data_IF_522932859373
#
_entry.id   IF_522932859373
#
_cell.length_a   1.000
_cell.length_b   1.000
_cell.length_c   1.000
_cell.angle_alpha   90.00
_cell.angle_beta   90.00
_cell.angle_gamma   90.00
#
_symmetry.space_group_name_H-M   'P 1'
#
loop_
_entity.id
_entity.type
_entity.pdbx_description
1 polymer ?
#
# COMPACT_ATOMS: atom_id res chain seq x y z
N UNK A 1 10.39 -44.54 30.80
CA UNK A 1 10.55 -44.03 29.52
C UNK A 1 9.42 -43.33 29.45
N UNK A 2 9.87 -42.02 29.67
CA UNK A 2 8.62 -41.45 30.04
C UNK A 2 7.88 -40.44 29.67
N UNK A 3 6.34 -40.51 29.22
CA UNK A 3 4.95 -39.63 28.36
C UNK A 3 6.00 -38.68 28.40
N UNK A 4 6.43 -38.12 29.11
CA UNK A 4 6.64 -36.18 29.11
C UNK A 4 7.35 -35.78 28.10
N UNK A 5 8.29 -36.76 27.38
CA UNK A 5 9.27 -36.56 26.30
C UNK A 5 8.63 -36.50 24.75
N UNK A 6 7.38 -36.98 24.82
CA UNK A 6 6.77 -37.54 23.66
C UNK A 6 5.71 -36.02 23.28
N UNK A 7 5.55 -35.06 24.23
CA UNK A 7 4.52 -34.22 24.56
C UNK A 7 5.37 -32.91 23.87
N UNK A 8 6.92 -32.99 24.65
CA UNK A 8 7.54 -31.82 24.08
C UNK A 8 8.35 -31.90 22.73
N UNK A 9 8.52 -32.84 22.16
CA UNK A 9 8.92 -33.03 20.58
C UNK A 9 7.63 -32.50 19.33
N UNK A 10 6.64 -31.80 20.02
CA UNK A 10 5.81 -31.37 19.22
C UNK A 10 5.23 -30.36 19.13
N UNK A 11 5.76 -29.17 20.21
CA UNK A 11 6.27 -28.07 19.28
C UNK A 11 6.94 -27.39 17.94
N UNK A 12 5.88 -27.75 16.77
CA UNK A 12 6.57 -27.29 15.73
C UNK A 12 6.64 -26.13 15.95
N UNK A 13 8.48 -25.37 15.33
CA UNK A 13 8.87 -24.03 15.52
C UNK A 13 8.13 -23.06 14.65
N UNK A 14 7.39 -22.22 15.18
CA UNK A 14 6.32 -21.37 14.81
C UNK A 14 7.25 -20.56 13.43
N UNK A 15 6.55 -20.40 12.37
CA UNK A 15 7.11 -19.40 11.68
C UNK A 15 8.10 -19.25 10.58
N UNK A 16 7.58 -20.40 9.97
CA UNK A 16 8.19 -20.20 8.33
C UNK A 16 7.20 -19.09 7.62
N UNK A 17 7.65 -17.68 8.26
CA UNK A 17 7.32 -17.02 6.62
C UNK A 17 7.99 -17.43 5.86
N UNK A 18 6.71 -18.11 4.74
CA UNK A 18 7.27 -17.96 3.76
C UNK A 18 7.77 -16.84 2.83
N UNK A 19 9.08 -16.31 2.47
CA UNK A 19 9.63 -15.11 1.90
C UNK A 19 8.31 -15.55 0.69
N UNK A 20 7.92 -14.32 -0.06
CA UNK A 20 7.19 -14.30 -0.60
C UNK A 20 8.00 -14.11 -2.34
N UNK A 21 7.72 -14.71 -3.16
CA UNK A 21 8.26 -14.33 -4.54
C UNK A 21 8.41 -13.26 -4.19
N UNK A 22 9.73 -12.29 -4.59
CA UNK A 22 9.53 -10.94 -5.07
C UNK A 22 8.95 -10.52 -6.37
N UNK A 23 8.07 -9.30 -6.52
CA UNK A 23 7.63 -8.94 -6.96
C UNK A 23 8.55 -8.13 -8.22
N UNK A 24 8.42 -7.95 -9.93
CA UNK A 24 9.30 -6.84 -10.32
C UNK A 24 8.71 -5.72 -10.00
N UNK A 25 10.03 -4.69 -10.19
CA UNK A 25 9.49 -2.98 -10.88
C UNK A 25 8.39 -2.93 -11.95
N UNK A 26 8.53 -3.86 -12.50
CA UNK A 26 8.09 -3.40 -13.91
C UNK A 26 6.23 -3.86 -13.69
N UNK A 27 6.61 -5.24 -13.15
CA UNK A 27 4.76 -5.17 -12.93
C UNK A 27 4.60 -4.46 -11.76
N UNK A 28 5.04 -3.85 -10.84
CA UNK A 28 4.26 -2.67 -9.44
C UNK A 28 3.87 -1.45 -10.64
N UNK A 29 4.75 -1.23 -11.12
CA UNK A 29 4.71 -0.25 -12.14
C UNK A 29 3.29 -0.04 -13.11
N UNK A 30 3.65 -1.01 -13.94
CA UNK A 30 2.21 -1.20 -14.29
C UNK A 30 0.93 -1.14 -13.81
N UNK A 31 0.81 -2.10 -12.53
CA UNK A 31 -0.46 -1.66 -11.65
C UNK A 31 -0.36 -0.75 -10.95
N UNK A 32 0.73 0.53 -10.74
CA UNK A 32 0.92 1.51 -10.30
C UNK A 32 0.23 2.56 -11.08
N UNK A 33 0.57 2.82 -12.53
CA UNK A 33 0.46 3.24 -13.79
C UNK A 33 -1.31 3.55 -13.77
N UNK A 34 -2.14 2.09 -13.59
CA UNK A 34 -3.10 1.89 -13.97
C UNK A 34 -3.89 2.96 -12.85
N UNK A 35 -3.50 2.70 -11.71
CA UNK A 35 -4.26 3.77 -10.37
C UNK A 35 -4.15 4.82 -10.55
N UNK A 36 -3.09 5.51 -10.82
CA UNK A 36 -3.00 7.01 -11.34
C UNK A 36 -3.84 6.99 -12.38
N UNK A 37 -3.18 6.61 -13.72
CA UNK A 37 -4.45 7.02 -14.90
C UNK A 37 -5.72 6.75 -14.46
N UNK A 38 -6.70 6.34 -14.17
CA UNK A 38 -8.08 6.50 -13.25
C UNK A 38 -7.85 7.86 -12.56
N UNK A 39 -6.93 8.28 -11.27
CA UNK A 39 -7.30 9.11 -10.63
C UNK A 39 -7.11 10.60 -11.61
N UNK A 40 -5.99 10.42 -12.77
CA UNK A 40 -5.81 11.33 -13.49
C UNK A 40 -6.90 12.32 -14.81
N UNK A 41 -7.31 10.68 -14.77
CA UNK A 41 -9.35 11.53 -15.52
C UNK A 41 -9.87 12.06 -15.11
N UNK A 42 -9.89 12.31 -13.50
CA UNK A 42 -10.88 13.26 -12.68
C UNK A 42 -10.09 14.37 -12.43
N UNK A 43 -8.60 14.45 -12.81
CA UNK A 43 -7.37 15.51 -11.62
C UNK A 43 -8.05 16.87 -12.20
N UNK A 44 -8.13 17.75 -11.75
CA UNK A 44 -8.20 19.17 -11.80
C UNK A 44 -6.69 20.32 -11.26
N UNK A 45 -6.43 20.53 -12.25
CA UNK A 45 -5.20 21.52 -11.87
C UNK A 45 -5.56 22.49 -10.71
N UNK A 46 -4.41 22.10 -9.57
CA UNK A 46 -4.63 23.05 -8.33
C UNK A 46 -5.79 22.21 -7.39
N UNK A 47 -5.86 20.69 -7.82
CA UNK A 47 -6.59 20.05 -6.52
C UNK A 47 -5.49 20.08 -4.82
N UNK A 48 -4.04 19.53 -5.24
CA UNK A 48 -3.32 19.46 -4.27
C UNK A 48 -3.19 20.89 -3.53
N UNK A 49 -2.80 21.99 -4.36
CA UNK A 49 -2.88 23.27 -3.51
C UNK A 49 -3.65 23.75 -2.77
N UNK A 50 -5.07 23.42 -3.13
CA UNK A 50 -6.11 23.74 -2.24
C UNK A 50 -6.24 23.05 -1.70
N UNK A 51 -6.36 21.87 -1.28
CA UNK A 51 -5.70 20.57 -0.27
C UNK A 51 -5.14 20.94 0.78
N UNK A 52 -3.40 21.42 0.38
CA UNK A 52 -2.68 21.80 1.39
C UNK A 52 -2.69 23.05 2.21
N UNK A 53 -3.78 24.14 1.25
CA UNK A 53 -3.83 25.60 2.10
C UNK A 53 -5.55 25.27 2.82
N UNK A 54 -6.30 24.26 2.43
CA UNK A 54 -7.76 24.60 2.95
C UNK A 54 -8.35 23.17 4.17
N UNK A 55 -7.44 21.95 3.69
CA UNK A 55 -7.67 20.85 4.39
C UNK A 55 -6.49 20.36 4.76
N UNK A 56 -5.32 20.21 5.10
CA UNK A 56 -4.02 20.22 5.95
C UNK A 56 -4.31 18.50 6.35
N UNK A 57 -5.40 18.26 6.86
CA UNK A 57 -5.71 17.27 7.76
C UNK A 57 -5.84 16.17 6.22
N UNK A 58 -5.83 16.29 5.47
CA UNK A 58 -6.42 15.47 4.25
C UNK A 58 -5.04 15.58 3.32
N UNK A 59 -4.48 16.57 3.45
CA UNK A 59 -2.92 16.64 2.92
C UNK A 59 -2.15 15.77 3.25
N UNK A 60 -1.68 15.71 4.73
CA UNK A 60 -0.90 14.86 5.57
C UNK A 60 -1.46 13.05 5.03
N UNK A 61 -2.68 12.98 4.73
CA UNK A 61 -2.95 11.84 4.41
C UNK A 61 -2.67 11.47 3.31
N UNK A 62 -3.00 12.50 2.57
CA UNK A 62 -2.36 11.85 0.63
C UNK A 62 -0.91 11.76 1.08
N UNK A 63 0.13 12.43 1.87
CA UNK A 63 1.23 12.38 1.91
C UNK A 63 1.89 10.92 2.67
N UNK A 64 1.50 10.61 3.31
CA UNK A 64 1.11 9.54 3.84
C UNK A 64 0.61 8.03 3.34
N UNK A 65 0.11 8.23 2.32
CA UNK A 65 -0.40 7.03 1.47
C UNK A 65 0.66 6.93 0.12
N UNK A 66 1.57 7.89 -0.08
CA UNK A 66 1.89 8.29 -1.06
C UNK A 66 3.07 7.27 -0.28
N UNK A 67 3.80 7.85 0.62
CA UNK A 67 4.88 7.14 1.58
C UNK A 67 4.76 5.82 1.73
N UNK A 68 3.63 5.11 2.16
CA UNK A 68 3.06 3.79 2.23
C UNK A 68 3.18 3.25 1.05
N UNK A 69 2.72 3.61 -0.42
CA UNK A 69 3.10 2.99 -1.04
C UNK A 69 4.45 2.86 -1.81
N UNK A 70 5.42 3.81 -1.15
CA UNK A 70 7.20 3.56 -2.07
C UNK A 70 7.15 2.47 -0.64
N UNK A 71 6.84 2.32 0.88
CA UNK A 71 7.40 1.25 1.55
C UNK A 71 7.17 -0.07 1.34
N UNK A 72 5.81 -0.19 0.99
CA UNK A 72 4.77 -1.19 0.17
C UNK A 72 5.70 -1.84 -0.97
N UNK A 73 6.09 -1.17 -2.09
CA UNK A 73 6.69 -1.14 -3.43
C UNK A 73 7.98 -2.13 -2.85
N UNK A 74 9.23 -1.41 -2.34
CA UNK A 74 10.26 -1.94 -1.88
C UNK A 74 10.28 -3.18 -1.01
N UNK A 75 8.68 -3.09 0.04
CA UNK A 75 9.17 -4.47 0.46
C UNK A 75 8.36 -5.70 -0.49
N UNK A 76 7.46 -5.40 -1.80
CA UNK A 76 6.93 -6.53 -2.82
C UNK A 76 8.42 -6.78 -3.30
N UNK A 77 9.19 -5.91 -3.36
CA UNK A 77 10.69 -6.45 -4.72
C UNK A 77 11.55 -6.81 -3.86
N UNK A 78 11.53 -7.13 -2.21
CA UNK A 78 12.45 -7.93 -1.21
C UNK A 78 11.64 -9.13 -1.02
N UNK A 79 10.12 -9.79 -1.65
CA UNK A 79 9.74 -10.60 -1.31
C UNK A 79 8.94 -10.85 0.15
N UNK A 80 8.97 -9.44 1.02
CA UNK A 80 8.60 -9.22 2.10
C UNK A 80 6.97 -8.64 2.42
N UNK A 81 6.29 -8.43 1.10
CA UNK A 81 4.88 -8.17 0.99
C UNK A 81 4.42 -8.51 -0.08
N UNK A 82 3.42 -9.24 -0.18
CA UNK A 82 2.58 -9.63 -1.92
C UNK A 82 1.85 -8.17 -2.26
N UNK A 83 1.52 -8.79 -3.19
CA UNK A 83 0.51 -8.24 -4.31
C UNK A 83 -0.51 -7.27 -3.60
N UNK A 84 -1.37 -8.00 -3.07
CA UNK A 84 -2.37 -7.66 -2.18
C UNK A 84 -2.44 -6.45 -1.03
N UNK A 85 -0.63 -6.74 -0.93
CA UNK A 85 -0.89 -5.58 0.73
C UNK A 85 -0.70 -3.82 -0.47
N UNK A 86 0.27 -4.38 -1.80
CA UNK A 86 0.46 -2.97 -2.74
C UNK A 86 -0.95 -2.62 -3.28
N UNK A 87 -1.76 -3.33 -4.06
CA UNK A 87 -3.20 -2.99 -4.08
C UNK A 87 -3.90 -2.04 -3.27
N UNK A 88 -4.17 -2.44 -2.16
CA UNK A 88 -4.47 -2.14 -0.47
C UNK A 88 -3.68 -0.70 -0.69
N UNK A 89 -2.47 -0.52 -0.67
CA UNK A 89 -2.44 1.06 -0.60
C UNK A 89 -2.64 1.98 -1.53
N UNK A 90 -2.42 1.21 -2.58
CA UNK A 90 -3.18 2.38 -4.11
C UNK A 90 -4.48 2.52 -4.05
N UNK A 91 -5.37 1.72 -3.43
CA UNK A 91 -6.96 1.70 -3.61
C UNK A 91 -6.94 3.00 -1.95
N UNK A 92 -6.07 2.67 -1.41
CA UNK A 92 -6.13 4.11 -0.64
C UNK A 92 -5.54 5.02 -1.15
N UNK A 93 -4.88 5.37 -1.86
CA UNK A 93 -4.65 6.52 -2.13
C UNK A 93 -5.60 6.75 -3.51
N UNK A 94 -5.91 6.34 -4.12
CA UNK A 94 -6.75 6.74 -4.98
C UNK A 94 -8.53 7.01 -4.38
N UNK A 95 -8.73 6.54 -3.25
CA UNK A 95 -9.92 7.20 -2.69
C UNK A 95 -9.37 8.27 -2.19
N UNK A 96 -8.26 8.82 -1.40
CA UNK A 96 -7.84 9.72 -0.85
C UNK A 96 -8.10 10.84 -1.77
N UNK A 97 -7.68 10.88 -2.90
CA UNK A 97 -7.05 11.92 -4.32
C UNK A 97 -8.62 11.94 -4.93
N UNK A 98 -9.67 11.17 -5.10
CA UNK A 98 -10.72 11.21 -5.45
C UNK A 98 -11.77 11.66 -4.12
N UNK A 99 -11.22 11.91 -3.01
CA UNK A 99 -12.10 12.55 -1.90
C UNK A 99 -11.19 14.08 -2.38
N UNK A 100 -9.85 14.42 -2.35
CA UNK A 100 -9.39 15.86 -2.79
C UNK A 100 -10.06 16.14 -3.70
N UNK A 101 -10.15 15.72 -5.06
CA UNK A 101 -11.05 15.96 -6.00
C UNK A 101 -12.68 16.62 -5.93
N UNK A 102 -13.07 15.77 -5.37
CA UNK A 102 -14.36 16.36 -4.98
C UNK A 102 -14.49 17.31 -4.08
N UNK A 103 -13.50 17.70 -3.15
CA UNK A 103 -13.95 18.89 -2.37
C UNK A 103 -13.10 20.01 -2.90
N UNK A 104 -12.34 20.16 -3.77
CA UNK A 104 -11.75 21.25 -5.13
C UNK A 104 -13.32 21.59 -6.10
N UNK A 105 -13.97 20.44 -6.46
CA UNK A 105 -14.98 20.81 -7.34
C UNK A 105 -16.23 21.20 -6.32
N UNK A 106 -16.19 21.76 -5.19
CA UNK A 106 -17.39 22.39 -4.08
C UNK A 106 -16.92 23.55 -3.82
#
# INVERSE_FOLDING_TARGET
>A
MDLMEKYLSRAKPEGSKKKLEPISDEHLQDVFLETVSKVNKSYIEGTIQYIGEHHPGLDDKINNADDRINNVWKACNEGAASIECFNEALASYESLYLQAINLYRR
#
